data_IF_539665150591
#
_entry.id   IF_539665150591
#
_cell.length_a   1.000
_cell.length_b   1.000
_cell.length_c   1.000
_cell.angle_alpha   90.00
_cell.angle_beta   90.00
_cell.angle_gamma   90.00
#
_symmetry.space_group_name_H-M   'P 1'
#
loop_
_entity.id
_entity.type
_entity.pdbx_description
1 polymer ?
#
# COMPACT_ATOMS: atom_id res chain seq x y z
N UNK A 1 16.04 10.81 35.29
CA UNK A 1 16.73 11.42 34.33
C UNK A 1 17.24 9.56 34.20
N UNK A 2 17.04 9.13 33.04
CA UNK A 2 16.88 9.69 31.96
C UNK A 2 16.02 9.19 31.02
N UNK A 3 15.21 9.53 29.77
CA UNK A 3 14.67 8.49 28.93
C UNK A 3 14.86 8.33 27.73
N UNK A 4 14.55 7.08 27.26
CA UNK A 4 14.65 6.63 26.38
C UNK A 4 12.89 6.11 25.92
N UNK A 5 12.16 6.68 24.55
CA UNK A 5 10.77 5.80 24.54
C UNK A 5 11.15 4.29 23.50
N UNK A 6 10.62 3.74 23.86
CA UNK A 6 10.21 2.32 23.29
C UNK A 6 10.11 2.27 21.78
N UNK A 7 11.22 2.58 21.66
CA UNK A 7 11.11 2.45 19.99
C UNK A 7 11.25 0.59 19.30
N UNK A 8 9.88 0.63 19.03
CA UNK A 8 9.66 -0.87 18.52
C UNK A 8 10.58 -1.19 17.50
N UNK A 9 11.50 -1.64 17.63
CA UNK A 9 12.21 -2.07 16.54
C UNK A 9 11.39 -3.13 16.20
N UNK A 10 10.67 -2.83 14.88
CA UNK A 10 10.34 -3.74 14.06
C UNK A 10 11.27 -4.53 13.46
N UNK A 11 11.87 -6.08 14.19
CA UNK A 11 12.52 -6.91 13.71
C UNK A 11 11.83 -7.52 11.99
N UNK A 12 11.81 -6.98 11.09
CA UNK A 12 11.66 -7.15 9.54
C UNK A 12 11.41 -8.51 9.49
N UNK A 13 10.23 -8.91 9.53
CA UNK A 13 10.51 -10.86 8.40
C UNK A 13 10.07 -9.69 6.96
N UNK A 14 11.79 -10.23 6.56
CA UNK A 14 11.90 -10.17 4.85
C UNK A 14 11.08 -9.03 3.98
N UNK A 15 10.68 -8.08 4.59
CA UNK A 15 9.88 -6.92 3.46
C UNK A 15 10.31 -7.22 2.14
N UNK A 16 9.98 -8.29 0.73
CA UNK A 16 10.07 -8.24 -0.13
C UNK A 16 9.81 -6.56 -0.88
N UNK A 17 11.13 -6.26 -1.78
CA UNK A 17 10.94 -4.87 -1.98
C UNK A 17 10.52 -5.48 -3.72
N UNK A 18 9.41 -5.13 -4.41
CA UNK A 18 8.58 -5.48 -5.45
C UNK A 18 8.82 -4.23 -6.35
N UNK A 19 9.66 -4.59 -7.68
CA UNK A 19 8.77 -3.34 -8.50
C UNK A 19 7.56 -2.84 -9.09
N UNK A 20 6.66 -1.82 -9.48
CA UNK A 20 5.96 -1.25 -10.43
C UNK A 20 5.27 -2.70 -10.81
N UNK A 21 6.00 -3.10 -12.01
CA UNK A 21 5.13 -4.92 -12.51
C UNK A 21 4.83 -5.78 -11.91
N UNK A 22 5.71 -6.23 -10.77
CA UNK A 22 5.44 -7.11 -10.00
C UNK A 22 4.30 -6.41 -9.35
N UNK A 23 4.16 -5.23 -8.31
CA UNK A 23 3.01 -4.86 -7.78
C UNK A 23 1.85 -5.36 -8.29
N UNK A 24 1.98 -4.96 -9.57
CA UNK A 24 0.62 -4.76 -10.34
C UNK A 24 0.13 -5.95 -10.90
N UNK A 25 0.76 -7.32 -11.27
CA UNK A 25 0.79 -8.30 -11.19
C UNK A 25 0.16 -9.09 -10.26
N UNK A 26 0.72 -9.12 -8.48
CA UNK A 26 0.47 -9.34 -6.99
C UNK A 26 -0.83 -9.03 -6.68
N UNK A 27 -1.22 -7.98 -7.01
CA UNK A 27 -2.78 -6.82 -7.05
C UNK A 27 -3.56 -6.95 -7.74
N UNK A 28 -3.50 -7.83 -8.74
CA UNK A 28 -4.22 -7.33 -9.32
C UNK A 28 -4.92 -6.66 -10.43
N UNK A 29 -4.01 -5.31 -10.82
CA UNK A 29 -3.81 -4.08 -11.09
C UNK A 29 -3.42 -3.83 -12.32
N UNK A 30 -3.49 -2.67 -12.92
CA UNK A 30 -2.82 -2.29 -14.12
C UNK A 30 -1.46 -0.92 -13.37
N UNK A 31 -0.80 -0.98 -13.73
CA UNK A 31 1.06 -0.35 -13.40
C UNK A 31 0.45 1.07 -13.16
N UNK A 32 -0.38 1.56 -14.18
CA UNK A 32 -1.25 2.87 -14.08
C UNK A 32 -2.00 3.26 -12.54
N UNK A 33 -2.44 2.29 -12.25
CA UNK A 33 -3.17 2.13 -11.27
C UNK A 33 -2.21 2.31 -9.76
N UNK A 34 -1.16 1.37 -10.16
CA UNK A 34 0.09 1.31 -8.70
C UNK A 34 0.43 3.11 -8.97
N UNK A 35 1.12 3.35 -10.02
CA UNK A 35 1.04 4.97 -9.85
C UNK A 35 0.28 5.69 -9.49
N UNK A 36 -1.13 6.03 -9.61
CA UNK A 36 -1.99 6.40 -9.21
C UNK A 36 -2.35 6.59 -7.57
N UNK A 37 -2.13 5.18 -7.31
CA UNK A 37 -1.87 5.44 -5.60
C UNK A 37 -0.72 5.52 -5.01
N UNK A 38 0.29 5.62 -5.67
CA UNK A 38 1.87 6.56 -5.17
C UNK A 38 1.37 8.04 -5.43
N UNK A 39 0.81 8.44 -6.55
CA UNK A 39 0.62 10.08 -6.64
C UNK A 39 -0.13 10.55 -5.34
N UNK A 40 -1.41 9.89 -5.32
CA UNK A 40 -2.80 10.01 -4.10
C UNK A 40 -2.07 9.55 -2.50
N UNK A 41 -1.34 8.93 -2.50
CA UNK A 41 -0.33 8.79 -1.06
C UNK A 41 -1.23 7.75 -0.35
N UNK A 42 -1.68 6.61 -0.90
CA UNK A 42 -2.05 5.39 -1.10
C UNK A 42 -1.08 4.53 -0.58
N UNK A 43 0.39 4.41 -1.48
CA UNK A 43 0.57 3.70 -1.67
C UNK A 43 2.53 4.25 -1.16
N UNK A 44 3.09 3.68 -0.63
CA UNK A 44 4.72 4.30 0.14
C UNK A 44 5.65 4.01 -0.76
N UNK A 45 6.50 4.25 -1.77
CA UNK A 45 7.65 3.17 -2.65
C UNK A 45 8.83 2.92 -0.87
N UNK A 46 9.01 1.79 -0.69
CA UNK A 46 10.03 1.41 -0.08
C UNK A 46 10.87 1.95 -0.16
N UNK A 47 11.61 2.26 -1.08
CA UNK A 47 12.98 3.03 -2.30
C UNK A 47 13.15 2.73 -3.57
N UNK A 48 14.16 3.34 -4.01
CA UNK A 48 14.61 3.24 -4.88
C UNK A 48 15.63 2.77 -5.59
N UNK A 49 15.64 1.43 -6.58
CA UNK A 49 17.09 0.60 -7.27
C UNK A 49 16.65 1.85 -8.62
N UNK A 50 17.98 2.65 -8.70
CA UNK A 50 18.47 3.47 -9.52
C UNK A 50 16.73 4.33 -10.27
N UNK A 51 16.46 4.38 -11.24
CA UNK A 51 15.46 4.91 -11.79
C UNK A 51 14.33 4.18 -11.24
N UNK A 52 14.28 2.77 -11.09
CA UNK A 52 12.48 1.85 -10.67
C UNK A 52 12.70 2.13 -9.31
N UNK A 53 10.90 2.38 -8.83
CA UNK A 53 10.75 2.39 -7.77
C UNK A 53 10.43 0.80 -7.05
N UNK A 54 10.52 1.06 -5.96
CA UNK A 54 10.49 -0.70 -5.25
C UNK A 54 9.50 -0.22 -4.17
N UNK A 55 8.61 -1.09 -4.13
CA UNK A 55 7.24 -1.23 -3.16
C UNK A 55 7.49 -2.32 -2.15
N UNK A 56 6.79 -2.12 -1.02
CA UNK A 56 6.95 -3.57 -0.04
C UNK A 56 5.77 -4.20 -0.58
N UNK A 57 5.16 -5.06 -0.74
CA UNK A 57 4.03 -6.42 -1.33
C UNK A 57 2.80 -5.93 -0.20
N UNK A 58 3.74 -5.88 1.23
CA UNK A 58 2.50 -5.48 2.34
C UNK A 58 1.90 -3.72 1.92
N UNK A 59 2.75 -2.84 1.85
CA UNK A 59 2.04 -1.70 1.16
C UNK A 59 0.89 -1.50 0.24
N UNK A 60 1.42 -2.57 -1.17
CA UNK A 60 0.45 -2.99 -1.90
C UNK A 60 -1.15 -3.05 -1.84
N UNK A 61 -0.67 -4.51 -1.16
CA UNK A 61 -2.31 -4.64 -0.27
C UNK A 61 -2.87 -4.07 0.57
N UNK A 62 -2.32 -3.00 1.31
CA UNK A 62 -2.66 -2.01 1.62
C UNK A 62 -3.57 -0.88 0.86
N UNK A 63 -2.57 -0.68 0.00
CA UNK A 63 -3.43 0.39 -0.93
C UNK A 63 -4.68 0.00 -1.89
N UNK A 64 -4.34 -1.37 -2.17
CA UNK A 64 -5.51 -2.41 -2.48
C UNK A 64 -6.58 -1.99 -1.85
N UNK A 65 -6.84 -2.49 -0.53
CA UNK A 65 -7.35 -2.51 0.34
C UNK A 65 -8.41 -1.32 0.27
N UNK A 66 -7.62 -0.36 0.46
CA UNK A 66 -8.34 1.18 0.81
C UNK A 66 -8.39 1.38 -0.08
N UNK A 67 -8.19 1.15 -1.33
CA UNK A 67 -9.10 1.76 -2.87
C UNK A 67 -9.97 1.44 -2.79
N UNK A 68 -10.30 -0.25 -2.83
CA UNK A 68 -11.08 -1.12 -2.98
C UNK A 68 -12.29 -0.72 -1.61
N UNK A 69 -12.29 -0.54 -0.69
CA UNK A 69 -13.29 0.22 -0.44
C UNK A 69 -13.52 1.64 -0.37
N UNK A 70 -12.53 2.44 -0.76
CA UNK A 70 -13.42 3.41 -1.37
C UNK A 70 -13.99 4.10 -2.75
N UNK A 71 -13.93 2.42 -3.17
CA UNK A 71 -14.70 2.30 -4.42
C UNK A 71 -16.24 1.65 -4.35
N UNK A 72 -16.37 0.66 -2.85
CA UNK A 72 -17.37 0.29 -3.06
C UNK A 72 -18.45 0.90 -2.31
N UNK A 73 -19.24 2.13 -2.91
CA UNK A 73 -20.29 2.71 -1.90
C UNK A 73 -21.20 1.71 -1.02
N UNK A 74 -20.74 2.61 -0.27
CA UNK A 74 -21.47 2.06 1.69
C UNK A 74 -23.11 1.31 0.46
N UNK A 75 -23.65 0.78 0.50
CA UNK A 75 -24.71 0.40 0.23
C UNK A 75 -25.60 1.10 0.59
N UNK A 76 -26.77 1.80 -0.55
CA UNK A 76 -27.53 2.68 0.17
C UNK A 76 -28.23 2.55 0.95
N UNK A 77 -28.75 2.51 2.85
CA UNK A 77 -28.82 2.08 3.37
C UNK A 77 -30.88 2.61 3.13
N UNK A 78 -31.45 1.63 2.86
CA UNK A 78 -32.65 1.67 2.51
C UNK A 78 -33.56 1.24 3.44
N UNK A 79 -33.52 1.74 4.43
CA UNK A 79 -34.88 0.98 5.72
C UNK A 79 -36.52 1.99 4.77
N UNK A 80 -36.84 0.70 4.59
CA UNK A 80 -38.33 0.44 3.73
C UNK A 80 -38.74 -0.44 4.46
N UNK A 81 -39.79 0.14 5.66
CA UNK A 81 -40.82 -0.88 6.32
C UNK A 81 -40.81 0.07 7.78
#
# INVERSE_FOLDING_TARGET
MNGTPRSTRHSTPNTALITTELAADEAGVTTATIRKWVQRGHLRSAGSQGRRHLFRLEDVFAAERTTYRARRPAGPNRPLA
#
